data_IF_110683406889
#
_entry.id   IF_110683406889
#
_cell.length_a   1.000
_cell.length_b   1.000
_cell.length_c   1.000
_cell.angle_alpha   90.00
_cell.angle_beta   90.00
_cell.angle_gamma   90.00
#
_symmetry.space_group_name_H-M   'P 1'
#
loop_
_entity.id
_entity.type
_entity.pdbx_description
1 polymer ?
#
# COMPACT_ATOMS: atom_id res chain seq x y z
N UNK A 1 5.77 21.66 -5.00
CA UNK A 1 6.25 21.45 -3.70
C UNK A 1 5.38 20.22 -3.01
N UNK A 2 6.04 19.77 -2.00
CA UNK A 2 5.28 19.03 -1.43
C UNK A 2 4.15 19.06 -0.27
N UNK A 3 3.06 18.84 0.06
CA UNK A 3 1.82 19.17 0.59
C UNK A 3 2.72 18.94 2.58
N UNK A 4 2.48 19.72 3.49
CA UNK A 4 2.97 19.89 4.28
C UNK A 4 2.59 18.03 5.14
N UNK A 5 4.09 17.87 5.81
CA UNK A 5 3.70 16.58 6.78
C UNK A 5 2.86 17.06 7.74
N UNK A 6 1.26 15.73 7.60
CA UNK A 6 0.06 15.57 8.50
C UNK A 6 0.31 14.00 9.32
N UNK A 7 0.54 14.44 10.22
CA UNK A 7 0.74 13.41 11.18
C UNK A 7 -1.13 12.80 11.08
N UNK A 8 -1.23 11.39 11.58
CA UNK A 8 -2.59 10.75 11.83
C UNK A 8 -3.37 11.52 12.85
N UNK A 9 -4.74 11.78 11.77
CA UNK A 9 -5.58 12.10 12.26
C UNK A 9 -6.91 11.87 12.11
N UNK A 10 -8.20 11.56 12.50
CA UNK A 10 -9.30 11.90 12.22
C UNK A 10 -10.19 12.69 11.68
N UNK A 11 -10.73 11.98 10.76
CA UNK A 11 -11.71 13.19 9.79
C UNK A 11 -12.81 12.99 10.46
N UNK A 12 -13.49 12.17 11.18
CA UNK A 12 -14.37 12.35 11.65
C UNK A 12 -14.52 13.12 12.71
N UNK A 13 -13.78 14.08 13.37
CA UNK A 13 -13.61 15.38 14.40
C UNK A 13 -13.34 16.64 13.72
N UNK A 14 -13.74 16.72 12.43
CA UNK A 14 -13.65 17.29 11.45
C UNK A 14 -15.48 18.02 11.00
N UNK A 15 -15.82 18.92 10.50
CA UNK A 15 -16.85 19.37 10.47
C UNK A 15 -17.07 19.82 8.93
N UNK A 16 -17.83 19.23 8.16
CA UNK A 16 -18.14 19.58 6.99
C UNK A 16 -18.31 21.28 6.75
N UNK A 17 -17.39 21.23 5.21
CA UNK A 17 -17.88 22.89 5.00
C UNK A 17 -18.53 22.76 3.68
N UNK A 18 -19.20 23.76 3.16
CA UNK A 18 -19.28 24.06 1.91
C UNK A 18 -18.49 24.17 0.91
N UNK A 19 -18.66 23.07 -0.13
CA UNK A 19 -17.62 23.49 -0.98
C UNK A 19 -18.77 24.24 -2.73
N UNK A 20 -17.61 25.57 -2.71
CA UNK A 20 -18.30 26.68 -3.28
C UNK A 20 -17.16 26.67 -4.39
N UNK A 21 -16.85 26.20 -5.72
CA UNK A 21 -16.19 26.60 -6.43
C UNK A 21 -16.55 27.00 -7.70
N UNK A 22 -15.83 27.61 -8.83
CA UNK A 22 -16.40 28.54 -9.99
C UNK A 22 -16.08 26.94 -10.79
N UNK A 23 -18.01 26.89 -11.57
CA UNK A 23 -18.37 25.84 -12.60
C UNK A 23 -18.53 24.27 -11.73
N UNK A 24 -18.70 24.50 -10.71
CA UNK A 24 -18.86 23.05 -9.83
C UNK A 24 -20.44 23.43 -9.51
N UNK A 25 -21.41 22.27 -9.43
CA UNK A 25 -22.63 22.51 -9.10
C UNK A 25 -22.80 22.22 -7.15
N UNK A 26 -23.74 23.29 -7.00
CA UNK A 26 -23.77 23.08 -5.30
C UNK A 26 -24.15 21.57 -5.05
N UNK A 27 -24.38 21.12 -3.48
CA UNK A 27 -24.75 20.01 -2.93
C UNK A 27 -23.43 19.05 -2.49
N UNK A 28 -22.11 20.03 -2.85
CA UNK A 28 -21.06 19.47 -2.40
C UNK A 28 -20.92 19.92 -1.09
N UNK A 29 -20.21 18.45 -0.09
CA UNK A 29 -19.36 19.26 1.48
C UNK A 29 -18.29 18.43 1.16
N UNK A 30 -17.27 19.29 2.09
CA UNK A 30 -16.06 18.76 2.32
C UNK A 30 -15.18 18.62 3.42
N UNK A 31 -14.73 17.75 3.81
CA UNK A 31 -13.27 18.24 5.04
C UNK A 31 -11.82 18.16 4.21
N UNK A 32 -11.52 19.09 4.41
CA UNK A 32 -9.56 19.35 4.03
C UNK A 32 -9.25 17.71 4.34
N UNK A 33 -8.44 17.15 4.07
CA UNK A 33 -7.67 16.24 4.83
C UNK A 33 -5.79 16.88 4.42
N UNK A 34 -5.64 17.06 3.10
CA UNK A 34 -4.65 17.69 3.38
C UNK A 34 -4.44 18.75 2.28
N UNK A 35 -3.63 20.30 1.90
CA UNK A 35 -3.62 20.74 0.74
C UNK A 35 -2.24 21.28 0.50
N UNK A 36 -1.87 21.37 -0.57
CA UNK A 36 -0.59 22.37 -1.13
C UNK A 36 -0.82 23.75 -1.17
N UNK A 37 -0.02 24.61 -0.51
CA UNK A 37 -0.83 26.02 -0.82
C UNK A 37 -0.23 26.64 -2.48
N UNK A 38 1.19 26.02 -2.86
CA UNK A 38 1.53 26.44 -3.80
C UNK A 38 0.63 25.97 -5.17
N UNK A 39 -0.26 24.85 -5.03
CA UNK A 39 -0.43 24.11 -6.39
C UNK A 39 -2.22 24.31 -6.66
N UNK A 40 -2.88 23.83 -5.31
CA UNK A 40 -3.98 23.96 -4.91
C UNK A 40 -4.48 22.56 -5.16
N UNK A 41 -3.05 21.32 -4.95
CA UNK A 41 -3.36 20.16 -4.41
C UNK A 41 -4.20 20.06 -3.75
N UNK A 42 -4.87 18.71 -3.54
CA UNK A 42 -5.49 18.52 -1.91
C UNK A 42 -6.18 17.05 -2.42
N UNK A 43 -6.65 16.88 -0.70
CA UNK A 43 -7.24 15.39 -0.64
C UNK A 43 -8.64 16.02 0.14
N UNK A 44 -9.94 15.10 -0.30
CA UNK A 44 -11.02 15.64 0.54
C UNK A 44 -11.55 14.81 0.84
N UNK A 45 -12.18 14.38 2.20
CA UNK A 45 -13.75 13.49 2.30
C UNK A 45 -14.81 14.42 1.93
N UNK A 46 -15.80 14.13 0.62
CA UNK A 46 -16.54 14.96 0.35
C UNK A 46 -18.45 13.91 -0.11
N UNK A 47 -19.11 14.76 0.49
CA UNK A 47 -19.94 14.38 0.86
C UNK A 47 -20.98 15.19 -0.67
N UNK A 48 -21.25 14.31 -1.24
CA UNK A 48 -22.09 14.62 -2.40
C UNK A 48 -23.73 14.62 -1.80
N UNK A 49 -24.31 15.66 -1.65
CA UNK A 49 -25.95 16.39 -0.80
C UNK A 49 -26.98 15.08 -2.12
N UNK A 50 -28.53 14.14 -1.19
CA UNK A 50 -29.12 13.84 -1.97
C UNK A 50 -29.98 14.86 -3.27
N UNK A 51 -29.72 14.53 -4.66
CA UNK A 51 -30.25 15.21 -5.45
C UNK A 51 -29.25 15.94 -6.34
N UNK A 52 -27.63 15.51 -5.91
CA UNK A 52 -26.75 16.29 -6.47
C UNK A 52 -26.56 15.73 -8.29
N UNK A 53 -26.29 16.70 -8.85
CA UNK A 53 -26.27 16.62 -10.24
C UNK A 53 -24.65 17.55 -10.83
N UNK A 54 -23.84 17.28 -11.62
CA UNK A 54 -22.74 17.94 -12.19
C UNK A 54 -23.05 17.60 -14.16
N UNK A 55 -22.88 18.62 -14.50
CA UNK A 55 -23.04 18.52 -15.98
C UNK A 55 -21.92 17.72 -16.65
N UNK A 56 -21.48 17.63 -17.55
CA UNK A 56 -20.46 16.89 -18.27
C UNK A 56 -19.45 18.02 -18.12
N UNK A 57 -18.24 17.56 -18.28
CA UNK A 57 -16.97 18.11 -18.27
C UNK A 57 -15.56 17.72 -17.58
N UNK A 58 -14.41 18.62 -17.48
CA UNK A 58 -13.53 17.96 -17.46
C UNK A 58 -12.54 19.41 -15.99
N UNK A 59 -12.01 18.52 -15.42
CA UNK A 59 -11.12 19.44 -14.64
C UNK A 59 -9.18 19.23 -15.34
N UNK A 60 -9.03 20.67 -15.04
CA UNK A 60 -7.39 21.03 -15.39
C UNK A 60 -6.28 20.14 -14.39
N UNK A 61 -6.73 19.71 -13.05
CA UNK A 61 -6.18 18.58 -12.14
C UNK A 61 -6.32 17.01 -12.60
N UNK A 62 -5.42 16.66 -12.78
CA UNK A 62 -5.97 14.98 -12.30
C UNK A 62 -6.54 14.80 -11.33
N UNK A 63 -7.12 14.33 -11.26
CA UNK A 63 -8.29 13.62 -10.11
C UNK A 63 -8.24 12.01 -10.00
N UNK A 64 -8.57 11.78 -8.73
CA UNK A 64 -9.01 10.28 -8.15
C UNK A 64 -10.18 10.34 -7.30
N UNK A 65 -10.79 9.28 -6.87
CA UNK A 65 -11.98 8.90 -6.31
C UNK A 65 -12.21 8.04 -6.00
N UNK A 66 -12.47 7.49 -5.00
CA UNK A 66 -13.14 6.15 -4.30
C UNK A 66 -14.14 6.55 -3.66
N UNK A 67 -15.32 5.60 -3.87
CA UNK A 67 -16.46 6.02 -3.15
C UNK A 67 -16.84 5.04 -1.52
N UNK A 68 -16.99 5.68 -0.35
CA UNK A 68 -16.98 5.56 0.95
C UNK A 68 -18.24 4.60 1.27
N UNK A 69 -19.43 5.55 0.78
CA UNK A 69 -20.74 4.98 0.92
C UNK A 69 -21.87 5.75 0.09
N UNK A 70 -22.69 5.49 0.06
CA UNK A 70 -23.76 5.44 -1.11
C UNK A 70 -23.97 5.26 -2.34
N UNK A 71 -23.91 6.09 -3.25
CA UNK A 71 -23.64 5.63 -4.66
C UNK A 71 -23.80 6.91 -5.61
N UNK A 72 -23.32 6.84 -6.99
CA UNK A 72 -23.55 7.69 -7.98
C UNK A 72 -23.42 7.42 -8.91
N UNK A 73 -24.49 7.74 -9.52
CA UNK A 73 -24.44 7.41 -11.53
C UNK A 73 -23.30 8.46 -12.28
N UNK A 74 -22.51 7.45 -13.05
CA UNK A 74 -21.71 8.37 -13.82
C UNK A 74 -21.83 7.97 -15.01
N UNK A 75 -22.50 8.68 -16.22
CA UNK A 75 -23.21 8.72 -17.43
C UNK A 75 -24.15 7.15 -17.10
N UNK A 76 -23.86 6.07 -17.97
CA UNK A 76 -24.87 4.69 -17.71
C UNK A 76 -24.86 4.23 -16.27
N UNK A 77 -23.41 3.94 -15.87
CA UNK A 77 -22.57 3.47 -14.99
C UNK A 77 -23.45 3.96 -13.40
N UNK A 78 -23.53 2.60 -12.59
CA UNK A 78 -23.90 3.38 -11.20
C UNK A 78 -22.57 2.55 -10.15
N UNK A 79 -22.21 3.40 -9.62
CA UNK A 79 -21.25 3.35 -8.94
C UNK A 79 -21.10 3.33 -7.65
N UNK A 80 -20.79 2.30 -6.74
CA UNK A 80 -20.83 2.26 -5.35
C UNK A 80 -20.05 1.85 -4.59
N UNK A 81 -20.19 1.81 -3.09
CA UNK A 81 -18.90 1.74 -2.04
C UNK A 81 -17.95 0.69 -3.21
N UNK A 82 -16.54 0.82 -2.90
CA UNK A 82 -15.07 0.58 -3.74
C UNK A 82 -14.98 1.01 -4.90
N UNK A 83 -16.03 1.62 -5.55
CA UNK A 83 -15.81 2.06 -7.05
C UNK A 83 -15.06 2.71 -6.56
N UNK A 84 -13.44 2.98 -7.66
CA UNK A 84 -12.60 3.52 -7.51
C UNK A 84 -12.82 4.23 -9.24
N UNK A 85 -12.36 5.77 -9.56
CA UNK A 85 -11.48 6.10 -10.68
C UNK A 85 -10.01 6.76 -10.19
N UNK A 86 -9.33 7.04 -11.73
CA UNK A 86 -8.30 7.70 -11.56
C UNK A 86 -9.06 8.54 -13.27
N UNK A 87 -8.68 9.69 -13.65
CA UNK A 87 -9.29 10.81 -14.13
C UNK A 87 -8.32 11.83 -14.45
N UNK A 88 -7.43 11.95 -16.05
CA UNK A 88 -6.10 12.36 -15.92
C UNK A 88 -7.10 13.87 -16.51
N UNK A 89 -5.94 14.79 -16.55
CA UNK A 89 -6.47 16.66 -16.75
C UNK A 89 -7.15 16.73 -17.82
N UNK A 90 -8.23 17.17 -18.63
CA UNK A 90 -8.99 17.37 -19.49
C UNK A 90 -9.90 16.57 -20.00
N UNK A 91 -9.73 14.85 -19.02
CA UNK A 91 -10.76 14.44 -19.61
C UNK A 91 -12.18 14.91 -19.27
N UNK A 92 -13.34 14.78 -20.29
CA UNK A 92 -14.89 14.78 -19.99
C UNK A 92 -15.43 13.91 -19.38
N UNK A 93 -15.71 13.89 -18.37
CA UNK A 93 -16.35 12.92 -17.57
C UNK A 93 -18.01 13.56 -17.75
N UNK A 94 -18.53 12.26 -18.27
CA UNK A 94 -20.14 12.45 -18.44
C UNK A 94 -20.60 13.09 -17.25
N UNK A 95 -21.84 13.42 -16.99
CA UNK A 95 -22.77 13.81 -16.43
C UNK A 95 -22.97 12.53 -15.19
N UNK A 96 -22.28 13.55 -13.88
CA UNK A 96 -22.25 12.88 -12.17
C UNK A 96 -23.62 13.34 -11.76
N UNK A 97 -24.16 12.30 -11.03
CA UNK A 97 -25.54 12.51 -10.13
C UNK A 97 -25.70 11.26 -9.11
N UNK A 98 -26.12 11.55 -7.82
CA UNK A 98 -26.31 10.85 -6.92
C UNK A 98 -27.55 11.46 -6.53
N UNK A 99 -28.93 10.36 -6.33
CA UNK A 99 -29.82 10.66 -5.86
C UNK A 99 -29.78 10.90 -4.62
N UNK A 100 -29.48 9.52 -3.80
CA UNK A 100 -29.88 9.50 -2.36
C UNK A 100 -28.35 10.24 -1.62
N UNK A 101 -27.20 10.87 -2.20
CA UNK A 101 -26.17 11.15 -1.68
C UNK A 101 -25.03 10.32 -1.73
N UNK A 102 -23.93 10.70 -1.62
CA UNK A 102 -22.65 9.87 -1.76
C UNK A 102 -20.90 10.62 -1.07
N UNK A 103 -20.85 9.61 -0.38
CA UNK A 103 -19.68 9.98 0.64
C UNK A 103 -18.58 9.15 -0.04
N UNK A 104 -17.81 10.03 -0.39
CA UNK A 104 -16.50 9.30 -1.07
C UNK A 104 -14.98 10.46 -0.86
N UNK A 105 -13.83 9.57 -0.94
CA UNK A 105 -12.56 10.42 -0.90
C UNK A 105 -12.11 10.66 -2.69
N UNK A 106 -11.71 12.12 -2.60
CA UNK A 106 -11.32 12.71 -3.55
C UNK A 106 -10.49 13.40 -3.50
N UNK A 107 -9.30 12.92 -4.71
CA UNK A 107 -8.08 13.87 -4.05
C UNK A 107 -7.32 14.25 -5.80
N UNK A 108 -7.10 15.42 -5.64
CA UNK A 108 -6.46 16.40 -6.74
C UNK A 108 -5.06 16.21 -6.87
N UNK A 109 -4.59 16.17 -7.53
CA UNK A 109 -3.21 15.71 -7.13
C UNK A 109 -2.41 16.82 -7.74
N UNK A 110 -2.97 17.27 -9.01
CA UNK A 110 -1.49 18.32 -9.81
C UNK A 110 -2.30 20.00 -9.33
N UNK A 111 -3.24 19.61 -9.08
CA UNK A 111 -3.85 21.33 -9.02
C UNK A 111 -5.13 21.60 -7.80
N UNK A 112 -5.57 22.46 -8.19
CA UNK A 112 -6.96 22.91 -7.28
C UNK A 112 -7.93 21.84 -8.34
N UNK A 113 -9.03 22.06 -7.15
CA UNK A 113 -10.30 21.65 -7.94
C UNK A 113 -10.56 22.39 -8.93
N UNK A 114 -10.84 22.31 -10.01
CA UNK A 114 -11.68 22.77 -10.95
C UNK A 114 -12.72 21.73 -11.78
N UNK A 115 -13.47 22.53 -12.82
CA UNK A 115 -14.88 21.73 -13.51
C UNK A 115 -15.02 22.98 -14.60
N UNK A 116 -14.85 22.39 -16.23
CA UNK A 116 -15.39 23.04 -16.95
C UNK A 116 -16.01 22.63 -17.68
N UNK A 117 -16.79 22.94 -18.04
CA UNK A 117 -18.46 22.02 -19.20
C UNK A 117 -17.79 21.49 -20.14
N UNK A 118 -18.21 20.53 -20.71
CA UNK A 118 -17.45 19.96 -21.74
C UNK A 118 -18.23 18.42 -22.26
N UNK A 119 -18.78 18.37 -23.55
CA UNK A 119 -19.22 16.73 -23.70
C UNK A 119 -17.97 16.10 -24.65
N UNK A 120 -16.78 16.95 -24.77
CA UNK A 120 -15.70 16.49 -25.46
C UNK A 120 -14.53 16.41 -24.57
N UNK A 121 -13.52 15.81 -24.56
CA UNK A 121 -12.03 15.47 -24.15
C UNK A 121 -11.53 16.72 -24.54
N UNK A 122 -11.06 17.68 -23.85
CA UNK A 122 -9.82 18.76 -24.16
C UNK A 122 -8.47 18.17 -25.12
N UNK A 123 -7.54 18.66 -26.21
CA UNK A 123 -6.95 17.83 -27.16
C UNK A 123 -6.11 17.21 -26.64
N UNK A 124 -5.60 17.88 -25.74
CA UNK A 124 -4.32 17.04 -24.93
C UNK A 124 -4.68 16.67 -23.80
N UNK A 125 -5.86 16.27 -23.48
CA UNK A 125 -6.60 15.05 -22.77
C UNK A 125 -5.48 13.73 -23.11
N UNK A 126 -4.73 13.07 -22.23
CA UNK A 126 -4.69 11.40 -22.31
C UNK A 126 -5.55 10.53 -21.82
N UNK A 127 -6.54 10.90 -22.78
CA UNK A 127 -7.93 9.92 -22.54
C UNK A 127 -7.04 8.58 -22.12
N UNK A 128 -6.58 7.80 -22.85
CA UNK A 128 -5.80 6.22 -22.57
C UNK A 128 -5.69 5.73 -21.08
N UNK A 129 -5.80 6.90 -20.42
CA UNK A 129 -4.91 7.17 -18.62
C UNK A 129 -6.09 6.86 -18.12
N UNK A 130 -7.26 7.26 -18.29
CA UNK A 130 -8.82 7.23 -17.53
C UNK A 130 -8.97 5.73 -17.28
N UNK A 131 -9.41 5.29 -15.83
CA UNK A 131 -9.70 3.94 -15.45
C UNK A 131 -11.04 4.52 -14.46
N UNK A 132 -11.53 3.54 -14.43
CA UNK A 132 -12.91 3.24 -13.57
C UNK A 132 -12.61 1.65 -13.36
N UNK A 133 -12.95 1.21 -11.88
CA UNK A 133 -13.02 -0.21 -11.66
C UNK A 133 -13.83 -0.11 -10.14
N UNK A 134 -14.38 -1.59 -9.87
CA UNK A 134 -14.78 -1.75 -8.99
C UNK A 134 -13.95 -2.51 -8.31
N UNK A 135 -13.13 -1.79 -7.42
CA UNK A 135 -11.92 -2.55 -6.49
C UNK A 135 -12.21 -3.75 -5.80
N UNK A 136 -13.89 -4.01 -5.40
CA UNK A 136 -14.13 -5.52 -4.77
C UNK A 136 -14.55 -6.60 -5.39
N UNK A 137 -15.06 -5.93 -6.85
CA UNK A 137 -15.64 -7.07 -7.65
C UNK A 137 -14.13 -7.16 -8.66
N UNK A 138 -13.25 -6.71 -8.74
CA UNK A 138 -12.75 -7.02 -10.59
C UNK A 138 -11.13 -6.93 -10.12
N UNK A 139 -10.91 -6.30 -8.65
CA UNK A 139 -9.47 -6.89 -8.44
C UNK A 139 -8.90 -7.78 -7.47
N UNK A 140 -8.68 -9.08 -7.73
CA UNK A 140 -8.10 -9.90 -6.41
C UNK A 140 -7.51 -9.25 -5.36
N UNK A 141 -7.08 -9.64 -4.47
CA UNK A 141 -6.37 -9.26 -3.00
C UNK A 141 -5.07 -10.25 -3.50
N UNK A 142 -3.99 -9.89 -3.30
CA UNK A 142 -2.70 -9.96 -3.37
C UNK A 142 -2.00 -10.13 -2.22
N UNK A 143 -1.01 -11.17 -1.61
CA UNK A 143 -0.75 -11.06 -0.78
C UNK A 143 0.57 -10.06 -0.50
N UNK A 144 0.59 -9.05 0.23
CA UNK A 144 1.80 -7.61 0.40
C UNK A 144 2.81 -8.28 0.12
N UNK A 145 3.63 -9.73 0.62
CA UNK A 145 4.87 -9.73 0.52
C UNK A 145 5.35 -10.69 -0.70
N UNK A 146 4.32 -10.41 -1.94
CA UNK A 146 4.31 -10.35 -3.36
C UNK A 146 5.27 -9.28 -3.80
N UNK A 147 4.19 -7.83 -3.60
CA UNK A 147 5.17 -6.80 -3.77
C UNK A 147 6.34 -6.38 -3.09
N UNK A 148 6.67 -6.60 -1.76
CA UNK A 148 7.96 -6.90 -0.81
C UNK A 148 7.74 -7.79 0.23
N UNK A 149 9.29 -8.52 0.07
CA UNK A 149 9.16 -10.10 0.60
C UNK A 149 9.26 -10.09 2.82
N UNK A 150 9.73 -8.08 2.29
CA UNK A 150 10.10 -8.01 4.08
C UNK A 150 8.36 -7.82 5.04
N UNK A 151 7.40 -7.73 4.04
CA UNK A 151 6.00 -7.50 4.53
C UNK A 151 5.86 -8.64 5.07
N UNK A 152 5.08 -8.48 6.34
CA UNK A 152 4.79 -9.48 7.51
C UNK A 152 3.43 -10.29 6.90
N UNK A 153 3.35 -11.62 6.99
CA UNK A 153 2.02 -12.20 6.06
C UNK A 153 0.30 -11.43 6.95
N UNK A 154 -0.40 -11.90 6.11
CA UNK A 154 -1.76 -10.91 6.67
C UNK A 154 -1.65 -9.54 6.13
N UNK A 155 -0.76 -9.09 5.29
CA UNK A 155 -0.77 -7.43 4.69
C UNK A 155 -1.63 -8.11 3.25
N UNK A 156 -2.12 -7.85 2.69
CA UNK A 156 -2.58 -7.74 1.05
C UNK A 156 -3.23 -6.32 0.30
N UNK A 157 -2.22 -6.49 -0.76
CA UNK A 157 -2.52 -5.05 -1.98
C UNK A 157 -3.65 -5.48 -2.89
N UNK A 158 -3.80 -4.25 -3.16
CA UNK A 158 -5.03 -4.48 -4.25
C UNK A 158 -4.14 -3.03 -5.57
N UNK A 159 -3.65 -3.05 -6.62
CA UNK A 159 -3.01 -2.09 -6.97
C UNK A 159 -4.59 -1.74 -7.83
N UNK A 160 -4.75 0.09 -7.61
CA UNK A 160 -5.72 0.65 -8.20
C UNK A 160 -5.44 1.26 -9.28
N UNK A 161 -4.77 2.09 -9.73
CA UNK A 161 -3.75 2.64 -10.26
C UNK A 161 -2.31 2.78 -10.49
N UNK A 162 -1.66 2.91 -11.32
CA UNK A 162 -0.47 3.32 -12.29
C UNK A 162 0.10 4.29 -12.79
N UNK A 163 0.45 4.97 -12.72
CA UNK A 163 0.45 6.19 -13.75
C UNK A 163 2.07 5.85 -14.55
N UNK A 164 1.91 5.23 -15.69
CA UNK A 164 3.18 4.93 -16.27
C UNK A 164 4.46 6.67 -16.49
N UNK A 165 3.84 7.46 -16.66
CA UNK A 165 5.32 8.52 -16.34
C UNK A 165 5.90 9.26 -14.87
N UNK A 166 4.87 9.18 -14.28
CA UNK A 166 5.18 9.74 -12.56
C UNK A 166 5.57 8.66 -11.55
N UNK A 167 5.01 7.45 -12.15
CA UNK A 167 5.46 6.34 -11.34
C UNK A 167 4.40 6.19 -10.09
N UNK A 168 3.36 6.97 -9.71
CA UNK A 168 2.63 7.87 -8.82
C UNK A 168 1.77 6.48 -9.09
N UNK A 169 1.48 5.60 -7.40
CA UNK A 169 0.53 4.67 -7.29
C UNK A 169 -0.67 4.71 -6.24
N UNK A 170 -1.55 4.38 -6.65
CA UNK A 170 -2.91 4.26 -5.72
C UNK A 170 -3.23 2.46 -5.31
N UNK A 171 -3.21 2.40 -3.88
CA UNK A 171 -3.45 1.13 -3.95
C UNK A 171 -4.37 1.00 -3.01
N UNK A 172 -5.21 -0.16 -2.64
CA UNK A 172 -6.04 -0.31 -1.46
C UNK A 172 -4.72 -1.53 -0.47
N UNK A 173 -4.56 -0.81 0.71
CA UNK A 173 -3.68 -2.12 1.61
C UNK A 173 -5.14 -2.64 3.07
N UNK A 174 -4.93 -4.28 3.09
CA UNK A 174 -5.62 -4.99 4.08
C UNK A 174 -4.60 -5.58 5.22
N UNK A 175 -4.77 -4.97 6.34
CA UNK A 175 -4.23 -5.98 7.31
C UNK A 175 -5.77 -6.63 8.09
N UNK A 176 -4.81 -8.09 7.87
CA UNK A 176 -5.62 -8.94 8.47
C UNK A 176 -6.19 -8.61 10.01
N UNK A 177 -7.02 -9.69 10.83
CA UNK A 177 -7.52 -9.55 12.05
C UNK A 177 -6.13 -10.25 12.40
N UNK A 178 -5.83 -9.68 13.96
CA UNK A 178 -4.39 -10.17 14.45
C UNK A 178 -3.34 -9.44 13.62
N UNK A 179 -2.99 -8.52 12.65
CA UNK A 179 -1.69 -8.62 11.76
C UNK A 179 -0.81 -7.63 12.88
N UNK A 180 0.52 -7.85 12.84
CA UNK A 180 1.24 -7.49 13.43
C UNK A 180 2.45 -7.47 12.46
N UNK A 181 3.30 -5.82 12.26
CA UNK A 181 4.65 -5.91 11.59
C UNK A 181 5.54 -5.11 12.43
N UNK A 182 6.54 -5.69 12.99
CA UNK A 182 6.94 -5.00 14.03
C UNK A 182 8.93 -4.36 13.42
N UNK A 183 8.14 -3.44 12.42
CA UNK A 183 9.65 -3.02 11.82
C UNK A 183 9.33 -1.16 11.07
N UNK A 184 10.46 -0.59 11.41
CA UNK A 184 10.16 0.79 10.97
C UNK A 184 10.67 0.75 9.39
N UNK A 185 10.01 1.59 8.95
CA UNK A 185 10.30 1.79 7.30
C UNK A 185 10.08 3.19 6.90
N UNK A 186 10.57 4.04 5.50
CA UNK A 186 10.31 5.02 5.01
C UNK A 186 10.37 4.55 3.58
N UNK A 187 9.83 5.83 2.85
CA UNK A 187 9.56 5.38 1.60
C UNK A 187 10.41 7.11 0.58
N UNK A 188 11.29 6.69 -0.39
CA UNK A 188 11.90 7.81 -1.08
C UNK A 188 10.71 8.88 -1.86
N UNK A 189 9.39 8.73 -1.93
CA UNK A 189 8.63 9.41 -2.37
C UNK A 189 7.69 9.57 -1.25
N UNK A 190 7.02 10.85 -1.26
CA UNK A 190 5.39 11.16 -0.48
C UNK A 190 4.66 9.76 -0.58
N UNK A 191 3.78 9.91 0.61
CA UNK A 191 2.83 9.14 0.47
C UNK A 191 1.66 9.22 1.39
N UNK A 192 0.23 9.38 0.92
CA UNK A 192 -1.04 9.51 2.27
C UNK A 192 -1.56 8.13 2.19
N UNK A 193 -2.70 8.36 3.03
CA UNK A 193 -3.00 6.93 3.32
C UNK A 193 -4.70 7.75 4.23
N UNK A 194 -5.61 6.81 3.58
CA UNK A 194 -6.55 7.00 4.05
C UNK A 194 -7.52 5.57 4.56
N UNK A 195 -7.91 5.25 5.56
CA UNK A 195 -8.15 4.39 6.49
C UNK A 195 -9.97 4.00 6.06
N UNK A 196 -10.28 3.37 5.59
CA UNK A 196 -12.01 3.19 4.58
C UNK A 196 -12.56 2.60 5.61
N UNK A 197 -12.29 1.10 6.30
CA UNK A 197 -12.64 0.42 7.19
C UNK A 197 -11.66 -0.14 7.92
N UNK A 198 -12.32 -0.45 9.49
CA UNK A 198 -11.52 -0.57 10.71
C UNK A 198 -10.46 0.20 10.86
N UNK A 199 -9.71 -0.39 11.75
CA UNK A 199 -8.88 0.20 12.58
C UNK A 199 -7.11 -0.12 12.54
N UNK A 200 -6.29 0.27 11.92
CA UNK A 200 -4.88 -0.05 12.65
C UNK A 200 -4.47 0.77 13.79
N UNK A 201 -3.40 0.06 14.63
CA UNK A 201 -2.19 0.77 15.15
C UNK A 201 -0.87 0.92 14.67
N UNK A 202 -0.53 2.21 14.47
CA UNK A 202 0.95 2.24 14.73
C UNK A 202 1.67 3.33 15.60
N UNK A 203 2.72 2.54 16.09
CA UNK A 203 3.90 2.43 17.00
C UNK A 203 3.87 4.17 17.20
N UNK A 204 4.01 5.21 16.58
CA UNK A 204 3.97 6.58 16.64
C UNK A 204 3.04 7.33 17.14
N UNK A 205 1.75 6.82 16.87
CA UNK A 205 0.37 7.11 17.03
C UNK A 205 -0.60 6.49 17.93
N UNK A 206 -1.15 5.59 18.23
CA UNK A 206 -1.72 4.35 18.36
C UNK A 206 -2.32 3.99 17.25
N UNK A 207 -4.17 4.26 17.51
CA UNK A 207 -5.12 3.68 16.70
C UNK A 207 -5.37 4.62 15.91
N UNK A 208 -5.14 4.27 14.22
CA UNK A 208 -5.90 4.75 13.51
C UNK A 208 -7.33 4.48 13.05
N UNK A 209 -8.24 4.98 12.82
CA UNK A 209 -9.57 4.12 12.80
C UNK A 209 -10.35 4.49 11.54
N UNK A 210 -11.09 3.96 11.17
CA UNK A 210 -11.87 4.86 9.95
C UNK A 210 -11.88 6.44 10.00
N UNK A 211 -11.65 6.75 8.71
CA UNK A 211 -11.47 8.22 8.81
C UNK A 211 -10.05 8.68 8.61
N UNK A 212 -9.66 7.98 9.13
CA UNK A 212 -8.03 8.01 9.79
C UNK A 212 -7.10 8.62 8.54
N UNK A 213 -6.61 9.67 8.29
CA UNK A 213 -5.82 10.34 7.52
C UNK A 213 -4.65 10.67 7.94
N UNK A 214 -3.32 10.32 6.60
CA UNK A 214 -1.69 11.04 6.92
C UNK A 214 -0.94 11.84 5.52
N UNK A 215 -0.13 12.53 5.78
CA UNK A 215 0.54 12.90 4.67
C UNK A 215 2.13 12.67 4.83
N UNK A 216 2.50 11.84 4.44
CA UNK A 216 4.19 11.65 4.96
C UNK A 216 4.61 12.22 3.46
N UNK A 217 6.19 13.55 3.34
CA UNK A 217 6.95 13.61 2.54
C UNK A 217 7.94 12.15 2.65
N UNK A 218 8.50 12.22 1.62
CA UNK A 218 9.50 11.02 1.42
C UNK A 218 10.63 11.09 2.80
N UNK A 219 11.30 9.79 3.43
CA UNK A 219 11.95 9.86 4.04
C UNK A 219 11.63 9.89 5.44
N UNK A 220 10.43 9.98 5.60
CA UNK A 220 9.57 10.15 7.09
C UNK A 220 9.41 8.50 7.69
N UNK A 221 10.36 8.13 8.36
CA UNK A 221 10.37 6.96 9.37
C UNK A 221 8.07 6.63 9.84
N UNK A 222 7.91 5.34 9.84
CA UNK A 222 6.43 5.35 10.60
C UNK A 222 6.52 3.56 10.49
N UNK A 223 5.46 2.89 11.36
CA UNK A 223 6.12 1.70 11.19
C UNK A 223 6.17 1.44 13.35
N UNK A 224 5.78 0.47 13.87
CA UNK A 224 5.50 -0.83 13.70
C UNK A 224 3.97 -0.77 13.34
N UNK A 225 3.32 -1.60 12.68
CA UNK A 225 1.94 -1.75 12.50
C UNK A 225 1.42 -2.91 13.10
N UNK A 226 -0.30 -3.12 13.17
CA UNK A 226 -0.64 -4.02 13.75
C UNK A 226 -2.31 -3.40 13.47
N UNK A 227 -2.93 -4.22 13.29
CA UNK A 227 -4.59 -4.14 13.58
C UNK A 227 -5.30 -5.85 14.25
N UNK A 228 -5.67 -5.20 15.54
CA UNK A 228 -6.83 -6.14 16.21
C UNK A 228 -7.73 -6.74 15.36
N UNK A 229 -8.55 -6.21 14.67
CA UNK A 229 -9.92 -6.43 13.93
C UNK A 229 -9.77 -6.45 12.20
N UNK A 230 -9.13 -6.30 11.86
CA UNK A 230 -8.39 -5.81 10.53
C UNK A 230 -8.79 -4.40 10.37
N UNK A 231 -8.31 -3.55 8.98
CA UNK A 231 -8.63 -2.69 8.44
C UNK A 231 -8.35 -2.60 6.96
N UNK A 232 -9.30 -1.67 6.06
CA UNK A 232 -8.93 -1.64 4.86
C UNK A 232 -8.33 -0.02 4.40
N UNK A 233 -7.75 -0.04 3.84
CA UNK A 233 -7.35 1.28 3.81
C UNK A 233 -6.58 1.79 2.08
N UNK A 234 -6.81 3.07 1.49
CA UNK A 234 -6.49 3.58 0.58
C UNK A 234 -4.78 4.08 0.90
N UNK A 235 -3.88 3.91 -0.10
CA UNK A 235 -2.43 4.41 0.00
C UNK A 235 -2.27 4.71 -1.57
N UNK A 236 -1.80 5.51 -1.34
CA UNK A 236 -1.44 6.33 -2.70
C UNK A 236 0.08 7.40 -2.70
N UNK A 237 0.44 7.21 -3.56
CA UNK A 237 1.93 8.17 -3.57
C UNK A 237 2.26 8.47 -4.92
N UNK A 238 3.29 9.32 -4.75
CA UNK A 238 3.59 10.48 -5.59
C UNK A 238 4.32 10.41 -6.96
N UNK A 239 5.11 8.75 -6.66
CA UNK A 239 5.80 8.61 -7.55
C UNK A 239 6.31 7.01 -7.13
N UNK A 240 7.07 6.15 -7.72
CA UNK A 240 7.34 4.60 -7.31
C UNK A 240 7.84 4.13 -5.87
N UNK A 241 7.15 3.44 -5.71
CA UNK A 241 7.20 3.41 -3.84
C UNK A 241 8.08 2.57 -3.68
N UNK A 242 9.39 2.58 -3.13
CA UNK A 242 10.25 1.82 -2.25
C UNK A 242 10.49 2.33 -0.89
N UNK A 243 10.50 0.81 -0.35
CA UNK A 243 10.02 0.60 1.42
C UNK A 243 11.66 0.15 1.57
N UNK A 244 12.09 1.16 2.52
CA UNK A 244 13.19 1.17 3.04
C UNK A 244 13.22 0.19 4.64
N UNK A 245 13.50 -0.65 5.03
CA UNK A 245 12.80 -0.72 6.32
C UNK A 245 14.21 -1.07 7.29
N UNK A 246 14.28 -0.63 8.25
CA UNK A 246 15.06 -0.39 9.19
C UNK A 246 14.95 -1.45 9.95
N UNK A 247 16.21 -1.93 10.38
CA UNK A 247 16.30 -2.72 11.51
C UNK A 247 16.59 -2.15 12.70
N UNK A 248 15.38 -2.56 13.47
CA UNK A 248 15.54 -2.22 14.92
C UNK A 248 16.46 -2.69 15.54
N UNK A 249 16.97 -2.37 16.36
CA UNK A 249 18.63 -3.26 16.89
C UNK A 249 17.77 -4.30 17.44
N UNK A 250 16.85 -4.33 18.15
CA UNK A 250 16.61 -5.52 18.79
C UNK A 250 15.95 -6.91 17.40
N UNK A 251 15.67 -6.44 16.51
CA UNK A 251 14.95 -7.56 15.25
C UNK A 251 15.63 -6.91 14.16
N UNK A 252 15.19 -7.92 12.89
CA UNK A 252 15.67 -7.99 11.81
C UNK A 252 14.10 -8.11 11.59
N UNK A 253 14.09 -7.94 10.24
CA UNK A 253 12.65 -8.10 9.18
C UNK A 253 12.21 -9.83 8.91
N UNK A 254 13.40 -10.63 9.02
CA UNK A 254 13.16 -12.15 9.33
C UNK A 254 12.29 -12.63 10.48
N UNK A 255 13.34 -12.17 11.51
CA UNK A 255 12.63 -12.61 13.09
C UNK A 255 11.10 -11.93 13.67
N UNK A 256 10.75 -10.83 12.17
CA UNK A 256 9.64 -10.30 12.70
C UNK A 256 8.66 -10.73 12.18
N UNK A 257 9.39 -11.89 10.61
CA UNK A 257 8.12 -12.65 10.06
C UNK A 257 8.17 -13.89 11.00
N UNK A 258 9.50 -14.18 11.04
CA UNK A 258 9.14 -15.73 12.28
C UNK A 258 8.58 -15.10 13.39
N UNK A 259 8.56 -14.11 14.17
CA UNK A 259 7.34 -14.07 15.41
C UNK A 259 6.12 -13.90 14.94
N UNK A 260 6.09 -13.19 14.09
CA UNK A 260 4.59 -13.24 13.26
C UNK A 260 3.85 -14.54 13.01
N UNK A 261 4.42 -15.36 12.49
CA UNK A 261 4.62 -17.34 11.83
C UNK A 261 4.39 -17.74 13.05
N UNK A 262 5.28 -17.66 14.26
CA UNK A 262 5.18 -18.57 15.65
C UNK A 262 3.71 -18.41 16.31
N UNK A 263 3.25 -16.82 16.49
CA UNK A 263 2.43 -16.39 17.05
C UNK A 263 0.87 -16.63 16.40
N UNK A 264 0.62 -16.58 15.20
CA UNK A 264 -0.40 -17.35 14.47
C UNK A 264 -0.41 -18.87 14.86
N UNK A 265 0.47 -19.42 14.93
CA UNK A 265 0.56 -21.10 14.95
C UNK A 265 0.36 -21.20 16.60
N UNK A 266 0.63 -20.56 17.06
CA UNK A 266 0.69 -20.57 18.86
C UNK A 266 -1.10 -20.27 18.98
N UNK A 267 -1.71 -19.49 18.14
CA UNK A 267 -2.95 -19.06 18.32
C UNK A 267 -4.04 -19.92 17.63
N UNK A 268 -3.60 -20.99 16.77
CA UNK A 268 -4.34 -21.61 16.24
C UNK A 268 -4.07 -23.11 15.62
N UNK A 269 -3.97 -23.70 17.03
CA UNK A 269 -3.37 -25.32 16.87
C UNK A 269 -4.19 -26.09 15.70
N UNK A 270 -5.23 -25.90 15.42
CA UNK A 270 -5.55 -26.40 14.16
C UNK A 270 -5.33 -25.64 12.36
N UNK A 271 -5.10 -24.61 12.60
CA UNK A 271 -4.04 -24.18 11.55
C UNK A 271 -2.66 -24.83 11.27
N UNK A 272 -2.09 -24.59 12.66
CA UNK A 272 -0.52 -25.42 12.87
C UNK A 272 -1.12 -26.98 12.11
N UNK A 273 -1.54 -27.67 12.70
CA UNK A 273 -1.89 -29.31 12.05
C UNK A 273 -2.14 -29.64 10.74
N UNK A 274 -2.89 -28.35 10.20
CA UNK A 274 -3.12 -28.17 8.60
C UNK A 274 -2.33 -27.98 7.94
N UNK A 275 -1.43 -27.12 8.39
CA UNK A 275 0.19 -26.18 7.50
C UNK A 275 1.06 -27.48 7.39
N UNK A 276 1.26 -28.06 8.41
CA UNK A 276 2.22 -28.83 8.69
C UNK A 276 1.77 -30.57 9.02
N UNK A 277 0.69 -30.75 8.62
CA UNK A 277 0.69 -32.26 7.97
C UNK A 277 1.44 -32.97 7.60
N UNK A 278 1.77 -34.37 7.72
CA UNK A 278 2.27 -34.98 6.43
C UNK A 278 0.93 -34.81 4.97
N UNK A 279 -0.15 -34.57 5.12
CA UNK A 279 -0.79 -34.74 4.23
C UNK A 279 -0.71 -34.11 3.54
N UNK A 280 -0.17 -32.96 3.12
CA UNK A 280 -0.03 -31.84 2.46
C UNK A 280 1.52 -31.37 1.74
N UNK A 281 2.44 -32.83 1.95
CA UNK A 281 3.98 -32.63 1.32
C UNK A 281 4.58 -31.74 2.15
N UNK A 282 4.57 -31.38 2.77
CA UNK A 282 5.29 -30.31 3.48
C UNK A 282 6.68 -31.08 4.34
N UNK A 283 7.79 -31.13 3.80
CA UNK A 283 8.88 -30.67 3.72
C UNK A 283 9.70 -31.29 5.01
N UNK A 284 8.46 -30.71 6.29
CA UNK A 284 8.95 -30.97 7.94
C UNK A 284 7.06 -31.48 8.54
N UNK A 285 7.82 -32.38 9.49
CA UNK A 285 6.54 -33.01 9.99
C UNK A 285 6.12 -32.14 11.05
N UNK A 286 4.93 -31.97 11.57
CA UNK A 286 4.57 -31.37 13.12
C UNK A 286 5.31 -31.32 13.94
N UNK A 287 5.86 -32.20 13.97
CA UNK A 287 7.01 -32.35 15.22
C UNK A 287 8.44 -31.51 14.94
N UNK A 288 8.72 -31.77 13.66
CA UNK A 288 9.98 -30.98 13.27
C UNK A 288 10.02 -29.08 13.35
N UNK A 289 8.65 -28.97 12.81
CA UNK A 289 8.35 -27.66 13.00
C UNK A 289 8.05 -27.19 14.42
N UNK A 290 7.55 -27.97 15.48
CA UNK A 290 6.87 -27.52 16.45
C UNK A 290 8.34 -27.28 17.95
N UNK A 291 9.22 -28.50 17.23
CA UNK A 291 10.69 -28.69 17.45
C UNK A 291 11.27 -26.93 17.10
N UNK A 292 11.62 -26.60 15.73
CA UNK A 292 11.87 -25.28 15.74
C UNK A 292 11.06 -24.25 16.04
N UNK A 293 9.58 -24.14 16.16
CA UNK A 293 9.54 -23.20 16.65
C UNK A 293 9.81 -22.97 18.20
N UNK A 294 9.60 -23.91 18.81
CA UNK A 294 10.08 -24.23 20.47
C UNK A 294 11.20 -23.39 20.53
N UNK A 295 12.56 -23.85 19.66
CA UNK A 295 13.89 -23.41 19.94
C UNK A 295 13.79 -21.83 19.26
N UNK A 296 13.09 -21.85 18.21
CA UNK A 296 12.70 -20.22 17.94
C UNK A 296 11.74 -19.30 19.08
N UNK A 297 11.52 -19.71 19.46
CA UNK A 297 10.35 -18.98 21.06
C UNK A 297 11.40 -19.34 22.20
N UNK A 298 12.07 -20.04 22.31
CA UNK A 298 13.33 -20.10 23.41
C UNK A 298 14.65 -19.85 23.59
N UNK A 299 14.76 -20.01 22.32
CA UNK A 299 16.34 -19.38 21.66
C UNK A 299 16.15 -17.54 21.12
N UNK A 300 14.98 -17.12 21.31
CA UNK A 300 14.70 -16.00 20.73
C UNK A 300 15.92 -14.88 21.06
N UNK A 301 16.17 -14.84 22.36
CA UNK A 301 17.08 -13.74 22.61
C UNK A 301 18.20 -14.44 22.33
N UNK A 302 18.76 -15.67 22.21
CA UNK A 302 20.02 -16.37 21.66
C UNK A 302 20.43 -15.90 20.13
N UNK A 303 19.29 -16.33 19.50
CA UNK A 303 19.82 -16.22 17.96
C UNK A 303 19.12 -14.42 17.79
N UNK A 304 18.46 -13.72 18.65
CA UNK A 304 18.73 -12.36 18.67
C UNK A 304 20.08 -11.41 18.97
N UNK A 305 20.89 -12.10 19.55
CA UNK A 305 22.14 -11.87 19.77
C UNK A 305 22.83 -12.31 18.78
N UNK A 306 22.86 -13.97 18.43
CA UNK A 306 23.91 -14.28 17.09
C UNK A 306 23.31 -13.15 15.92
N UNK A 307 22.34 -12.85 15.23
CA UNK A 307 21.81 -11.81 14.51
C UNK A 307 22.56 -10.77 14.67
N UNK A 308 22.26 -9.80 15.94
CA UNK A 308 23.00 -9.05 16.08
C UNK A 308 24.53 -8.84 15.93
N UNK A 309 25.20 -10.09 16.32
CA UNK A 309 26.65 -10.01 15.89
C UNK A 309 27.12 -10.07 15.44
N UNK A 310 26.41 -11.34 14.52
CA UNK A 310 27.04 -12.22 12.94
C UNK A 310 26.25 -12.19 11.87
N UNK A 311 25.06 -11.33 11.99
CA UNK A 311 24.15 -10.59 10.77
C UNK A 311 23.83 -12.13 10.02
N UNK A 312 23.52 -13.26 10.70
CA UNK A 312 23.31 -14.20 10.17
C UNK A 312 21.63 -14.50 9.95
N UNK A 313 20.99 -13.26 10.04
CA UNK A 313 19.74 -13.20 10.25
C UNK A 313 18.85 -13.01 8.57
N UNK A 314 20.21 -12.60 7.85
CA UNK A 314 19.86 -12.86 6.30
C UNK A 314 20.09 -14.19 5.80
N UNK A 315 21.18 -14.59 6.39
CA UNK A 315 21.69 -16.27 5.72
C UNK A 315 20.25 -16.78 5.96
N UNK A 316 19.68 -17.05 7.03
CA UNK A 316 18.63 -17.59 7.61
C UNK A 316 17.09 -17.63 6.37
N UNK A 317 17.00 -16.11 6.80
CA UNK A 317 16.03 -16.08 5.73
C UNK A 317 16.34 -16.42 4.14
N UNK A 318 17.08 -16.29 3.68
CA UNK A 318 17.52 -16.39 2.26
C UNK A 318 17.92 -17.61 2.50
N UNK A 319 17.83 -18.96 3.19
CA UNK A 319 18.27 -20.29 3.56
C UNK A 319 18.02 -20.59 1.90
N UNK A 320 16.61 -20.37 1.33
CA UNK A 320 16.24 -20.78 -0.14
C UNK A 320 17.53 -20.32 -1.18
N UNK A 321 17.45 -19.04 -1.19
CA UNK A 321 18.10 -18.71 -2.13
C UNK A 321 19.88 -18.97 -2.07
N UNK A 322 20.28 -19.75 -1.15
CA UNK A 322 21.22 -20.07 -0.97
C UNK A 322 21.69 -20.73 -2.15
N UNK A 323 20.99 -21.83 -2.81
CA UNK A 323 20.70 -22.64 -3.29
C UNK A 323 21.42 -22.41 -4.85
N UNK A 324 21.19 -21.22 -4.23
CA UNK A 324 21.31 -21.14 -6.66
C UNK A 324 22.47 -20.02 -6.58
N UNK A 325 23.34 -19.31 -5.93
CA UNK A 325 24.63 -19.12 -5.20
C UNK A 325 25.52 -19.74 -5.71
N UNK A 326 25.14 -20.80 -4.62
CA UNK A 326 26.50 -21.93 -4.17
C UNK A 326 26.41 -22.47 -5.38
N UNK A 327 25.98 -22.62 -6.00
CA UNK A 327 26.09 -23.76 -7.02
C UNK A 327 27.45 -23.47 -8.19
N UNK A 328 27.19 -22.27 -8.42
CA UNK A 328 28.04 -21.55 -9.26
C UNK A 328 29.27 -21.13 -9.40
N UNK A 329 29.79 -21.22 -8.08
CA UNK A 329 31.20 -20.23 -7.67
C UNK A 329 32.26 -20.96 -7.36
N UNK A 330 31.92 -22.25 -7.53
CA UNK A 330 32.82 -23.14 -6.95
C UNK A 330 33.46 -23.65 -8.03
N UNK A 331 32.89 -22.90 -9.69
CA UNK A 331 33.85 -23.81 -10.25
C UNK A 331 34.56 -23.18 -11.44
N UNK A 332 35.32 -22.13 -10.59
CA UNK A 332 36.28 -21.63 -10.85
C UNK A 332 37.86 -21.95 -10.66
N UNK A 333 37.55 -23.30 -10.55
CA UNK A 333 38.92 -23.57 -10.58
C UNK A 333 39.54 -23.22 -11.60
N UNK A 334 39.97 -22.04 -11.70
CA UNK A 334 40.90 -21.74 -12.79
C UNK A 334 42.05 -23.15 -12.97
N UNK A 335 41.87 -23.39 -13.53
CA UNK A 335 43.09 -24.46 -13.95
C UNK A 335 44.22 -23.91 -14.12
N UNK A 336 45.23 -24.00 -13.47
CA UNK A 336 46.77 -23.35 -13.32
C UNK A 336 47.30 -23.71 -14.97
N UNK A 337 47.26 -22.87 -15.58
CA UNK A 337 48.06 -23.15 -17.02
C UNK A 337 48.97 -23.09 -16.50
N UNK A 338 49.72 -24.41 -16.86
CA UNK A 338 51.18 -24.43 -16.72
C UNK A 338 51.83 -23.63 -18.16
N UNK A 339 52.60 -22.99 -17.95
CA UNK A 339 53.17 -22.03 -18.44
C UNK A 339 54.15 -23.46 -19.39
N UNK A 340 54.00 -23.13 -20.86
CA UNK A 340 54.83 -23.96 -21.61
C UNK A 340 55.56 -22.90 -22.44
N UNK A 341 57.05 -22.56 -22.12
CA UNK A 341 57.94 -22.20 -23.06
C UNK A 341 58.24 -23.04 -23.67
N UNK A 342 57.72 -22.51 -25.17
CA UNK A 342 59.25 -23.11 -26.37
C UNK A 342 59.40 -21.72 -27.33
N UNK A 343 60.54 -21.37 -27.22
CA UNK A 343 61.75 -21.01 -28.07
C UNK A 343 60.90 -21.28 -29.70
N UNK A 344 61.59 -20.32 -30.11
CA UNK A 344 62.27 -20.56 -31.62
C UNK A 344 61.99 -19.79 -33.23
N UNK A 345 62.52 -18.90 -33.51
CA UNK A 345 62.97 -18.86 -34.80
C UNK A 345 62.39 -18.30 -35.97
N UNK A 346 62.45 -17.40 -36.46
CA UNK A 346 63.27 -16.83 -37.78
C UNK A 346 61.88 -15.16 -38.23
#
# INVERSE_FOLDING_TARGET
MARPHIEPFCDRDEAFKKLILPGLSSGMRYKMLSFDDDTGACSMTTQFDGGYKRAPGFSWSEWEMIIIEGEMKVGDQVWRKGHYCYVPPGYAMPEISSEQGCLALVMYNTGAPSHEESTEHHPLAQVNLYHSVDSFMDIPWAAGNVAKPSVASGCMIKLLNYNPRSHAMTFLYCMTPNFYQDNISYHDCAEEGYHLWGTSWMMQFGDVPTGGYFWRPAYINHGAFASEYGCIALGRTDSKLFNHFHYNPWSTPVQNADRSEARIYQRDPLLYKWAFSKDHNHPHGPEDFEDTMVRRGDEQGHDLEQFKTQGKTHDHWHGHDHHAPESEHHHHHHGDGEDHHHHHHD
#
